data_IF_216874639775
#
_entry.id   IF_216874639775
#
_cell.length_a   1.000
_cell.length_b   1.000
_cell.length_c   1.000
_cell.angle_alpha   90.00
_cell.angle_beta   90.00
_cell.angle_gamma   90.00
#
_symmetry.space_group_name_H-M   'P 1'
#
loop_
_entity.id
_entity.type
_entity.pdbx_description
1 polymer ?
#
# COMPACT_ATOMS: atom_id res chain seq x y z
N UNK A 1 36.06 -1.97 27.71
CA UNK A 1 34.74 -3.60 27.97
C UNK A 1 34.09 -2.85 29.12
N UNK A 2 32.78 -2.62 28.94
CA UNK A 2 31.61 -3.42 28.47
C UNK A 2 30.40 -3.63 27.68
N UNK A 3 30.96 -4.51 26.85
CA UNK A 3 30.19 -4.65 25.44
C UNK A 3 28.52 -5.34 25.85
N UNK A 4 28.19 -5.21 26.91
CA UNK A 4 26.48 -5.98 27.21
C UNK A 4 25.42 -6.14 26.11
N UNK A 5 25.13 -6.41 25.69
CA UNK A 5 24.07 -6.27 24.63
C UNK A 5 23.35 -7.21 25.40
N UNK A 6 22.51 -6.37 26.07
CA UNK A 6 21.11 -7.14 26.95
C UNK A 6 21.61 -8.08 27.72
N UNK A 7 20.78 -8.34 29.06
CA UNK A 7 20.87 -9.65 29.75
C UNK A 7 19.35 -10.37 29.91
N UNK A 8 19.12 -11.15 29.51
CA UNK A 8 18.08 -12.26 29.72
C UNK A 8 17.77 -12.14 31.14
N UNK A 9 16.31 -11.99 31.23
CA UNK A 9 15.55 -10.77 32.58
C UNK A 9 15.92 -9.26 32.65
N UNK A 10 15.82 -8.77 31.86
CA UNK A 10 15.22 -6.99 31.88
C UNK A 10 14.70 -6.74 33.01
N UNK A 11 14.58 -6.93 34.13
CA UNK A 11 13.37 -6.63 35.16
C UNK A 11 13.13 -5.12 35.45
N UNK A 12 14.22 -4.67 35.11
CA UNK A 12 14.00 -3.03 34.91
C UNK A 12 12.43 -3.20 34.02
N UNK A 13 12.31 -3.40 32.51
CA UNK A 13 11.61 -3.31 32.39
C UNK A 13 10.46 -3.79 32.67
N UNK A 14 10.17 -5.06 32.65
CA UNK A 14 8.76 -5.18 33.81
C UNK A 14 8.41 -4.75 34.22
N UNK A 15 8.99 -3.92 35.33
CA UNK A 15 8.78 -2.51 36.43
C UNK A 15 8.66 -1.64 35.97
N UNK A 16 9.11 -1.17 34.43
CA UNK A 16 8.59 0.14 34.16
C UNK A 16 7.51 -0.38 33.19
N UNK A 17 7.04 -1.08 32.50
CA UNK A 17 5.74 -1.36 31.99
C UNK A 17 4.99 -1.98 32.59
N UNK A 18 5.08 -2.35 34.16
CA UNK A 18 4.23 -3.10 35.01
C UNK A 18 3.60 -4.81 33.88
N UNK A 19 4.25 -5.55 33.39
CA UNK A 19 4.27 -6.75 32.45
C UNK A 19 5.45 -7.42 32.01
N UNK A 20 5.73 -8.43 32.06
CA UNK A 20 6.44 -9.55 31.00
C UNK A 20 6.52 -9.80 29.87
N UNK A 21 5.05 -9.18 29.12
CA UNK A 21 4.70 -9.88 28.24
C UNK A 21 5.55 -8.87 26.82
N UNK A 22 6.18 -9.49 25.66
CA UNK A 22 7.08 -8.58 25.36
C UNK A 22 6.49 -8.22 24.25
N UNK A 23 5.67 -8.41 23.76
CA UNK A 23 4.76 -7.09 22.89
C UNK A 23 4.21 -6.12 23.29
N UNK A 24 3.69 -6.72 24.90
CA UNK A 24 3.26 -4.92 25.45
C UNK A 24 4.47 -4.16 26.10
N UNK A 25 5.59 -4.83 26.01
CA UNK A 25 6.71 -3.94 26.44
C UNK A 25 7.25 -3.07 25.24
N UNK A 26 7.25 -4.03 23.88
CA UNK A 26 7.70 -3.22 22.83
C UNK A 26 6.58 -2.14 21.94
N UNK A 27 5.53 -2.17 21.79
CA UNK A 27 4.35 -1.50 22.25
C UNK A 27 4.21 0.11 22.80
N UNK A 28 4.40 -0.37 23.94
CA UNK A 28 4.77 0.75 24.96
C UNK A 28 5.90 1.34 25.22
N UNK A 29 7.18 0.89 24.81
CA UNK A 29 8.13 1.39 24.76
C UNK A 29 8.57 2.40 23.12
N UNK A 30 7.84 2.10 21.96
CA UNK A 30 7.62 3.09 21.00
C UNK A 30 6.96 4.07 21.27
N UNK A 31 5.86 4.06 22.30
CA UNK A 31 5.22 5.44 22.59
C UNK A 31 3.39 4.85 22.80
N UNK A 32 3.24 3.56 22.06
CA UNK A 32 1.62 3.23 22.27
C UNK A 32 1.47 3.24 23.61
N UNK A 33 -0.05 4.27 24.31
CA UNK A 33 -0.79 3.91 25.22
C UNK A 33 -0.68 2.48 25.84
N UNK A 34 -1.53 2.51 26.98
CA UNK A 34 -1.65 1.24 27.95
C UNK A 34 -2.79 0.50 27.51
N UNK A 35 -3.46 1.24 26.86
CA UNK A 35 -5.38 0.82 26.42
C UNK A 35 -4.57 0.59 25.08
N UNK A 36 -4.25 1.63 24.07
CA UNK A 36 -3.52 0.78 22.68
C UNK A 36 -3.12 -0.41 22.64
N UNK A 37 -1.67 -0.30 23.57
CA UNK A 37 -1.37 -2.00 23.90
C UNK A 37 -2.09 -3.46 23.58
N UNK A 38 -3.07 -3.01 24.69
CA UNK A 38 -4.40 -3.95 25.18
C UNK A 38 -4.94 -3.88 23.97
N UNK A 39 -5.57 -3.23 22.91
CA UNK A 39 -6.08 -3.43 21.93
C UNK A 39 -5.39 -4.19 21.01
N UNK A 40 -4.06 -3.76 20.32
CA UNK A 40 -3.13 -4.60 19.62
C UNK A 40 -2.85 -5.88 20.28
N UNK A 41 -2.62 -5.97 21.24
CA UNK A 41 -2.36 -7.49 21.59
C UNK A 41 -3.40 -8.68 21.64
N UNK A 42 -4.69 -8.06 21.85
CA UNK A 42 -6.00 -8.42 21.69
C UNK A 42 -6.27 -9.02 20.16
N UNK A 43 -5.87 -8.64 19.07
CA UNK A 43 -5.93 -8.29 17.86
C UNK A 43 -4.82 -9.10 17.46
N UNK A 44 -3.89 -9.61 17.86
CA UNK A 44 -2.39 -9.47 17.59
C UNK A 44 -2.04 -10.37 16.47
N UNK A 45 -3.08 -10.94 15.71
CA UNK A 45 -3.26 -12.23 14.35
C UNK A 45 -2.96 -11.96 13.44
N UNK A 46 -3.89 -10.39 13.30
CA UNK A 46 -4.21 -9.10 12.42
C UNK A 46 -2.85 -8.50 12.43
N UNK A 47 -2.49 -7.78 13.70
CA UNK A 47 -1.83 -6.59 13.52
C UNK A 47 -0.36 -7.11 13.71
N UNK A 48 0.28 -8.10 14.21
CA UNK A 48 1.80 -8.26 14.67
C UNK A 48 1.95 -9.50 13.79
N UNK A 49 3.20 -9.62 13.01
CA UNK A 49 4.08 -10.23 12.48
C UNK A 49 5.51 -10.77 13.35
N UNK A 50 6.14 -11.68 13.10
CA UNK A 50 7.31 -12.38 13.50
C UNK A 50 7.95 -11.74 12.32
N UNK A 51 9.47 -10.99 12.29
CA UNK A 51 10.41 -11.29 11.22
C UNK A 51 11.68 -12.47 11.11
N UNK A 52 11.03 -13.81 10.82
CA UNK A 52 11.70 -14.38 9.96
C UNK A 52 12.96 -15.17 11.33
N UNK A 53 12.93 -14.45 12.12
CA UNK A 53 13.76 -15.14 13.92
C UNK A 53 12.69 -14.60 15.39
N UNK A 54 12.30 -15.08 15.80
CA UNK A 54 11.24 -14.83 16.98
C UNK A 54 11.44 -13.87 17.24
N UNK A 55 12.51 -13.22 17.59
CA UNK A 55 12.57 -12.48 18.60
C UNK A 55 12.22 -10.38 18.09
N UNK A 56 12.48 -10.73 16.80
CA UNK A 56 11.56 -9.40 16.02
C UNK A 56 10.16 -9.19 15.51
N UNK A 57 9.30 -8.31 16.74
CA UNK A 57 8.48 -7.73 16.55
C UNK A 57 8.10 -7.28 15.42
N UNK A 58 7.43 -7.20 14.42
CA UNK A 58 6.80 -5.69 13.77
C UNK A 58 5.22 -5.94 14.04
N UNK A 59 4.76 -4.55 13.34
CA UNK A 59 3.64 -4.13 12.94
C UNK A 59 2.85 -4.48 11.86
N UNK A 60 1.73 -4.73 11.42
CA UNK A 60 1.36 -4.45 10.40
C UNK A 60 0.82 -2.89 10.17
N UNK A 61 0.85 -2.39 8.92
CA UNK A 61 0.47 -1.21 8.79
C UNK A 61 -1.07 -0.54 8.78
N UNK A 62 -1.98 -2.21 8.16
CA UNK A 62 -3.34 -1.95 8.59
C UNK A 62 -3.59 -1.40 10.01
N UNK A 63 -2.79 -1.27 11.21
CA UNK A 63 -3.23 -0.36 12.39
C UNK A 63 -3.50 0.58 12.03
N UNK A 64 -2.82 1.78 11.32
CA UNK A 64 -3.70 2.83 10.49
C UNK A 64 -5.03 2.91 10.48
N UNK A 65 -5.44 2.16 9.94
CA UNK A 65 -6.91 1.98 9.81
C UNK A 65 -7.84 0.74 10.38
N UNK A 66 -7.44 0.36 11.43
CA UNK A 66 -8.11 -0.43 12.57
C UNK A 66 -9.58 -0.09 13.16
N UNK A 67 -9.93 0.82 12.95
CA UNK A 67 -11.56 1.27 13.54
C UNK A 67 -11.07 1.78 14.97
N UNK A 68 -10.02 1.72 15.62
CA UNK A 68 -9.54 2.53 16.91
C UNK A 68 -8.99 3.55 16.97
N UNK A 69 -10.03 4.47 16.78
CA UNK A 69 -8.99 6.57 16.79
C UNK A 69 -8.07 6.59 17.55
N UNK A 70 -7.71 5.83 19.19
CA UNK A 70 -6.95 6.27 19.44
C UNK A 70 -5.48 5.77 19.09
N UNK A 71 -5.98 4.21 18.77
CA UNK A 71 -4.97 3.57 17.99
C UNK A 71 -4.23 3.86 16.60
N UNK A 72 -4.62 4.30 16.31
CA UNK A 72 -4.96 4.81 14.50
C UNK A 72 -3.50 5.88 14.67
N UNK A 73 -4.25 7.11 15.37
CA UNK A 73 -3.18 8.43 15.67
C UNK A 73 -1.82 7.77 16.58
N UNK A 74 -2.30 7.06 17.39
CA UNK A 74 -0.93 6.59 18.04
C UNK A 74 0.14 5.93 16.91
N UNK A 75 -0.25 5.21 16.05
CA UNK A 75 0.41 4.22 15.15
C UNK A 75 0.62 5.13 13.91
N UNK A 76 0.36 6.07 13.69
CA UNK A 76 0.52 7.30 12.29
C UNK A 76 1.51 8.05 12.77
N UNK A 77 1.73 8.22 14.86
CA UNK A 77 3.11 9.03 14.90
C UNK A 77 4.20 8.15 15.21
N UNK A 78 3.96 6.96 15.98
CA UNK A 78 4.99 6.32 15.92
C UNK A 78 5.53 5.75 14.38
N UNK A 79 4.95 4.88 13.18
CA UNK A 79 5.12 5.10 12.40
C UNK A 79 5.81 6.06 11.69
N UNK A 80 5.94 7.44 11.88
CA UNK A 80 6.27 8.56 11.44
C UNK A 80 7.73 8.85 11.73
N UNK A 81 7.93 8.09 13.34
CA UNK A 81 8.88 8.74 14.03
C UNK A 81 9.85 7.07 13.91
N UNK A 82 9.47 6.03 13.92
CA UNK A 82 10.17 4.84 13.91
C UNK A 82 9.47 3.82 12.47
N UNK A 83 9.43 3.97 11.32
CA UNK A 83 9.08 3.23 10.36
C UNK A 83 9.25 1.78 9.99
N UNK A 84 10.91 1.61 10.67
CA UNK A 84 11.11 0.02 10.46
C UNK A 84 10.33 -0.61 11.71
N UNK A 85 9.38 -0.48 12.79
CA UNK A 85 8.77 -1.14 13.44
C UNK A 85 7.39 -1.46 12.47
N UNK A 86 7.04 -1.07 11.36
CA UNK A 86 6.10 -1.08 10.81
C UNK A 86 6.70 -2.17 9.30
N UNK A 87 5.49 -3.11 8.84
CA UNK A 87 5.73 -3.54 7.52
C UNK A 87 4.28 -3.14 7.30
N UNK A 88 4.61 -2.70 5.64
CA UNK A 88 3.62 -2.47 4.66
C UNK A 88 3.37 -4.15 4.30
N UNK A 89 1.93 -4.58 4.39
CA UNK A 89 1.52 -5.21 3.72
C UNK A 89 1.67 -5.31 2.48
N UNK A 90 2.70 -5.64 1.10
CA UNK A 90 2.79 -5.30 -0.39
C UNK A 90 1.42 -5.08 -0.85
N UNK A 91 0.01 -6.07 -0.50
CA UNK A 91 -1.18 -5.85 -0.54
C UNK A 91 -2.26 -4.79 -0.53
N UNK A 92 -0.86 -3.57 0.21
CA UNK A 92 -1.88 -2.56 0.46
C UNK A 92 -1.64 -1.03 0.00
N UNK A 93 -0.84 -1.15 -0.70
CA UNK A 93 -0.21 -0.14 -2.16
C UNK A 93 -2.58 0.40 -3.03
N UNK A 94 -3.35 -0.53 -2.54
CA UNK A 94 -3.87 -0.02 -2.84
C UNK A 94 -5.53 0.68 -2.58
N UNK A 95 -4.97 1.09 -1.03
CA UNK A 95 -5.55 2.53 -0.06
C UNK A 95 -5.36 3.67 -0.02
N UNK A 96 -4.26 4.23 -0.77
CA UNK A 96 -4.76 6.02 -1.05
C UNK A 96 -5.45 5.80 -1.96
N UNK A 97 -6.87 6.77 -1.27
CA UNK A 97 -7.85 6.40 -1.84
C UNK A 97 -8.20 8.14 -2.35
N UNK A 98 -7.04 8.92 -3.24
CA UNK A 98 -6.99 9.71 -3.77
C UNK A 98 -5.76 9.80 -4.98
N UNK A 99 -5.54 8.76 -5.37
CA UNK A 99 -5.85 8.69 -6.83
C UNK A 99 -6.26 8.52 -8.06
N UNK A 100 -6.11 8.99 -9.04
CA UNK A 100 -6.90 8.90 -10.30
C UNK A 100 -7.41 7.68 -10.41
N UNK A 101 -8.50 7.71 -11.07
CA UNK A 101 -9.59 6.83 -11.58
C UNK A 101 -9.22 6.16 -13.28
N UNK A 102 -8.49 5.02 -13.46
CA UNK A 102 -7.76 4.40 -14.70
C UNK A 102 -8.64 3.71 -15.38
N UNK A 103 -10.30 3.61 -14.93
CA UNK A 103 -11.30 3.38 -15.60
C UNK A 103 -11.51 4.09 -17.11
N UNK A 104 -11.67 3.21 -17.70
CA UNK A 104 -12.21 4.14 -19.25
C UNK A 104 -12.55 3.21 -20.06
N UNK A 105 -13.54 3.70 -20.60
CA UNK A 105 -14.60 2.94 -21.95
C UNK A 105 -13.90 3.01 -22.89
N UNK A 106 -13.69 1.93 -23.20
CA UNK A 106 -12.83 0.72 -24.66
C UNK A 106 -14.26 0.36 -25.77
N UNK A 107 -14.07 1.04 -26.41
CA UNK A 107 -14.97 0.02 -27.84
C UNK A 107 -13.90 -0.68 -28.69
N UNK A 108 -15.08 -1.99 -28.23
CA UNK A 108 -14.09 -3.12 -29.26
C UNK A 108 -13.85 -3.18 -30.30
N UNK A 109 -12.61 -3.26 -31.29
CA UNK A 109 -12.46 -2.78 -32.84
C UNK A 109 -13.45 -3.75 -33.91
N UNK A 110 -13.93 -4.88 -32.92
CA UNK A 110 -14.07 -6.28 -33.36
C UNK A 110 -15.95 -6.17 -33.39
N UNK A 111 -16.25 -6.12 -32.38
CA UNK A 111 -18.13 -6.20 -32.07
C UNK A 111 -18.77 -4.57 -31.48
N UNK A 112 -17.68 -3.57 -31.78
CA UNK A 112 -17.65 -2.16 -31.65
C UNK A 112 -18.64 -2.10 -30.28
N UNK A 113 -18.41 -3.21 -29.50
CA UNK A 113 -19.25 -2.71 -28.01
C UNK A 113 -18.82 -2.34 -27.35
N UNK A 114 -19.08 -1.19 -26.51
CA UNK A 114 -18.01 -0.05 -25.21
C UNK A 114 -18.25 -1.36 -23.95
N UNK A 115 -17.17 -1.12 -23.54
CA UNK A 115 -17.60 -1.76 -21.98
C UNK A 115 -15.84 -0.43 -21.02
N UNK A 116 -16.07 -1.00 -19.82
CA UNK A 116 -15.37 -0.25 -19.25
C UNK A 116 -13.97 -1.39 -18.62
N UNK A 117 -13.04 -0.84 -18.84
CA UNK A 117 -11.81 -1.32 -18.50
C UNK A 117 -11.33 -0.48 -17.05
N UNK A 118 -10.77 -1.61 -16.03
CA UNK A 118 -9.56 -0.71 -15.15
C UNK A 118 -8.42 -0.77 -15.80
N UNK A 119 -7.95 -0.15 -16.05
CA UNK A 119 -5.93 0.33 -16.63
C UNK A 119 -5.22 -0.05 -15.65
N UNK A 120 -5.96 0.22 -14.43
CA UNK A 120 -4.66 0.33 -13.14
C UNK A 120 -3.73 -0.96 -12.84
N UNK A 121 -4.94 -2.32 -13.21
CA UNK A 121 -4.17 -3.95 -13.90
C UNK A 121 -2.85 -3.45 -14.41
N UNK A 122 -3.26 -2.96 -15.36
CA UNK A 122 -1.73 -3.09 -16.88
C UNK A 122 -0.87 -2.24 -16.56
N UNK A 123 -1.34 -1.07 -15.53
CA UNK A 123 0.34 -0.47 -15.94
C UNK A 123 1.78 -1.01 -15.07
N UNK A 124 2.71 -1.02 -16.19
CA UNK A 124 4.31 -1.11 -15.73
C UNK A 124 5.07 -0.24 -15.71
N UNK A 125 5.01 0.79 -15.92
CA UNK A 125 6.05 1.94 -15.63
C UNK A 125 5.08 3.25 -15.08
N UNK A 126 6.12 3.92 -13.80
CA UNK A 126 5.43 5.10 -13.85
C UNK A 126 6.16 6.22 -13.80
N UNK A 127 6.67 7.51 -14.31
CA UNK A 127 7.26 8.07 -14.28
C UNK A 127 7.01 9.50 -13.69
N UNK A 128 7.61 9.98 -13.26
CA UNK A 128 7.25 11.86 -12.77
C UNK A 128 8.39 12.51 -13.00
N UNK A 129 8.08 13.81 -13.62
CA UNK A 129 8.25 15.16 -13.46
C UNK A 129 8.43 16.28 -13.10
N UNK A 130 8.75 16.77 -12.00
CA UNK A 130 8.73 18.00 -11.56
C UNK A 130 8.34 19.58 -12.31
N UNK A 131 7.13 19.67 -12.58
CA UNK A 131 7.22 21.07 -13.32
C UNK A 131 7.77 22.69 -12.17
N UNK A 132 8.45 23.27 -12.56
CA UNK A 132 9.08 24.60 -11.93
C UNK A 132 7.88 25.91 -12.06
N UNK A 133 6.44 25.64 -11.50
CA UNK A 133 5.33 26.32 -11.84
C UNK A 133 4.67 26.04 -10.49
N UNK A 134 5.71 25.53 -9.50
CA UNK A 134 4.92 25.36 -8.50
C UNK A 134 4.07 24.73 -7.62
N UNK A 135 3.15 23.69 -8.79
CA UNK A 135 1.65 22.91 -8.37
C UNK A 135 2.64 21.55 -7.87
N UNK A 136 3.59 20.83 -7.65
CA UNK A 136 4.04 19.60 -7.43
C UNK A 136 4.55 19.09 -8.80
N UNK A 137 4.67 17.70 -8.70
CA UNK A 137 5.25 16.70 -10.34
C UNK A 137 3.94 16.43 -10.85
N UNK A 138 4.28 15.69 -12.55
CA UNK A 138 3.15 15.02 -12.88
C UNK A 138 3.37 13.86 -12.54
N UNK A 139 3.15 12.39 -12.47
CA UNK A 139 2.74 11.27 -12.58
C UNK A 139 2.29 10.56 -14.13
N UNK A 140 2.93 9.52 -14.96
CA UNK A 140 2.67 8.89 -16.30
C UNK A 140 2.49 7.86 -15.91
N UNK A 141 1.55 7.66 -16.04
CA UNK A 141 1.19 5.50 -15.74
C UNK A 141 1.35 5.18 -17.40
N UNK A 142 2.46 4.49 -17.58
CA UNK A 142 2.48 3.52 -18.89
C UNK A 142 1.77 1.97 -18.72
N UNK A 143 0.91 1.70 -19.43
CA UNK A 143 -0.07 0.53 -19.49
C UNK A 143 0.54 -0.34 -20.59
N UNK A 144 0.20 -1.65 -20.61
CA UNK A 144 0.09 -2.60 -21.59
C UNK A 144 -0.43 -3.62 -21.50
N UNK A 145 -1.86 -3.82 -21.81
CA UNK A 145 -2.54 -5.60 -21.39
C UNK A 145 -1.70 -6.55 -21.92
N UNK A 146 -1.08 -6.57 -22.78
CA UNK A 146 -0.67 -7.65 -23.63
C UNK A 146 -1.81 -8.38 -23.83
N UNK A 147 -1.82 -9.75 -23.36
CA UNK A 147 -3.23 -10.44 -23.63
C UNK A 147 -3.93 -10.95 -22.95
N UNK A 148 -3.88 -10.15 -21.83
CA UNK A 148 -5.17 -10.19 -20.58
C UNK A 148 -6.25 -9.48 -20.50
N UNK A 149 -6.43 -8.74 -21.63
CA UNK A 149 -7.76 -8.35 -21.66
C UNK A 149 -8.66 -8.76 -22.69
N UNK A 150 -10.03 -9.26 -22.20
CA UNK A 150 -10.67 -10.22 -23.11
C UNK A 150 -12.10 -8.85 -23.53
N UNK A 151 -12.81 -8.96 -24.51
CA UNK A 151 -13.38 -8.40 -24.79
C UNK A 151 -14.79 -9.27 -24.30
N UNK A 152 -15.84 -8.78 -23.27
CA UNK A 152 -16.64 -9.65 -22.16
C UNK A 152 -17.91 -9.76 -23.95
N UNK A 153 -18.21 -9.40 -24.23
CA UNK A 153 -19.01 -9.29 -25.51
C UNK A 153 -18.79 -10.80 -26.39
N UNK A 154 -17.89 -10.77 -27.43
CA UNK A 154 -16.71 -11.01 -28.38
C UNK A 154 -16.16 -12.40 -27.79
N UNK A 155 -15.50 -12.38 -27.04
CA UNK A 155 -14.40 -13.44 -26.72
C UNK A 155 -13.44 -13.23 -27.00
N UNK A 156 -12.98 -11.83 -28.16
CA UNK A 156 -12.09 -11.51 -28.48
C UNK A 156 -11.03 -11.14 -27.83
N UNK A 157 -9.72 -11.18 -27.53
CA UNK A 157 -8.51 -11.02 -27.00
C UNK A 157 -7.77 -9.21 -27.66
N UNK A 158 -8.25 -8.67 -26.90
CA UNK A 158 -7.33 -7.10 -26.77
C UNK A 158 -6.06 -7.10 -26.38
N UNK A 159 -5.25 -6.39 -27.56
CA UNK A 159 -4.05 -5.70 -26.50
C UNK A 159 -4.89 -4.07 -26.29
N UNK A 160 -4.70 -3.25 -25.26
CA UNK A 160 -4.44 -2.25 -24.76
C UNK A 160 -3.24 -1.74 -24.46
N UNK A 161 -2.85 -0.63 -25.20
CA UNK A 161 -1.56 0.08 -24.73
C UNK A 161 -1.58 1.39 -24.41
N UNK A 162 -0.93 1.96 -23.98
CA UNK A 162 -0.71 3.89 -23.92
C UNK A 162 -0.28 3.98 -22.43
N UNK A 163 -1.03 5.13 -22.29
CA UNK A 163 -0.60 6.18 -21.04
C UNK A 163 -1.71 7.01 -20.66
N UNK A 164 -1.60 7.34 -19.35
CA UNK A 164 -1.95 8.04 -18.46
C UNK A 164 -1.37 9.43 -17.80
N UNK A 165 -1.85 10.28 -18.14
CA UNK A 165 -0.87 11.48 -17.38
C UNK A 165 -1.99 12.40 -16.21
N UNK A 166 -1.51 12.18 -15.03
CA UNK A 166 -2.29 12.83 -13.65
C UNK A 166 -1.49 14.50 -13.34
N UNK A 167 -1.88 15.50 -13.42
CA UNK A 167 -1.32 16.71 -13.26
C UNK A 167 -2.43 17.99 -12.75
N UNK A 168 -2.60 18.59 -11.93
CA UNK A 168 -1.66 18.23 -10.61
C UNK A 168 -1.88 16.47 -9.83
N UNK A 169 -1.25 15.53 -9.21
CA UNK A 169 -1.56 14.45 -8.82
C UNK A 169 -3.22 14.51 -8.28
N UNK A 170 -3.44 13.06 -8.80
CA UNK A 170 -5.05 13.13 -8.45
C UNK A 170 -6.23 13.18 -9.37
N UNK A 171 -5.40 14.63 -10.60
CA UNK A 171 -6.22 14.75 -11.47
C UNK A 171 -6.16 14.49 -12.76
N UNK A 172 -6.83 13.87 -13.61
CA UNK A 172 -6.42 13.98 -14.99
C UNK A 172 -5.97 15.34 -15.92
N UNK A 173 -5.10 14.88 -16.72
CA UNK A 173 -4.39 16.04 -17.73
C UNK A 173 -4.59 15.71 -19.10
N UNK A 174 -3.79 14.41 -19.05
CA UNK A 174 -4.34 13.79 -20.66
C UNK A 174 -3.92 11.85 -20.95
N UNK A 175 -4.39 11.68 -21.76
CA UNK A 175 -4.64 10.31 -21.68
C UNK A 175 -4.07 10.06 -23.36
N UNK A 176 -3.51 8.83 -23.57
CA UNK A 176 -3.17 8.17 -24.86
C UNK A 176 -3.82 6.59 -24.82
N UNK A 177 -5.00 6.17 -25.78
CA UNK A 177 -5.06 4.65 -25.11
C UNK A 177 -5.56 4.07 -26.88
N UNK A 178 -3.88 3.14 -27.52
CA UNK A 178 -4.60 2.58 -28.68
C UNK A 178 -5.14 0.74 -28.27
N UNK A 179 -5.86 0.37 -29.16
CA UNK A 179 -6.68 -1.05 -29.20
C UNK A 179 -6.19 -1.70 -30.15
N UNK A 180 -5.50 -2.78 -30.32
CA UNK A 180 -5.39 -3.63 -31.13
C UNK A 180 -6.07 -5.29 -30.91
N UNK A 181 -6.31 -6.03 -31.78
CA UNK A 181 -6.49 -7.21 -31.92
C UNK A 181 -5.07 -8.31 -31.97
N UNK A 182 -5.15 -9.01 -31.74
CA UNK A 182 -4.30 -10.42 -31.96
C UNK A 182 -5.24 -10.89 -33.20
N UNK A 183 -4.82 -10.97 -34.42
CA UNK A 183 -5.21 -11.32 -35.34
C UNK A 183 -4.82 -12.91 -35.21
N UNK A 184 -5.70 -14.11 -35.50
CA UNK A 184 -5.52 -15.72 -35.94
C UNK A 184 -4.83 -15.47 -37.09
N UNK A 185 -3.94 -15.63 -37.30
CA UNK A 185 -3.65 -15.77 -38.77
C UNK A 185 -3.54 -17.63 -38.93
#
# INVERSE_FOLDING_TARGET
MHNVVEFDNNWYEYVEFGTANPLTILLQRNGFSRESAIYIRNYKDEYVVHDGDEEDLKLNSSLLHCGNTSVMREAASIKYNVPGLFIDDESELDEIDEGLSFVRTIQCPECNTEFEVDLAEYVYDVSSFEKDNGMGPDAVHSFDSESNCVCPYCGKVLNITGWICEYPIGALDSDQININTFDDE
#
